data_IF_682022318146
#
_entry.id   IF_682022318146
#
_cell.length_a   1.000
_cell.length_b   1.000
_cell.length_c   1.000
_cell.angle_alpha   90.00
_cell.angle_beta   90.00
_cell.angle_gamma   90.00
#
_symmetry.space_group_name_H-M   'P 1'
#
loop_
_entity.id
_entity.type
_entity.pdbx_description
1 polymer ?
#
# COMPACT_ATOMS: atom_id res chain seq x y z
N UNK A 1 -13.94 -45.56 -35.23
CA UNK A 1 -13.02 -44.91 -34.88
C UNK A 1 -13.04 -43.77 -34.32
N UNK A 2 -14.41 -42.85 -33.83
CA UNK A 2 -14.72 -41.71 -33.55
C UNK A 2 -14.99 -41.65 -31.95
N UNK A 3 -14.77 -42.74 -31.09
CA UNK A 3 -14.97 -42.60 -29.75
C UNK A 3 -13.87 -41.87 -29.24
N UNK A 4 -12.63 -42.09 -29.80
CA UNK A 4 -11.35 -41.27 -28.78
C UNK A 4 -10.97 -40.10 -28.83
N UNK A 5 -11.55 -39.51 -30.02
CA UNK A 5 -11.34 -37.95 -29.84
C UNK A 5 -12.39 -37.34 -28.89
N UNK A 6 -13.69 -37.65 -28.40
CA UNK A 6 -14.07 -37.24 -27.31
C UNK A 6 -14.10 -37.13 -25.95
N UNK A 7 -13.22 -38.25 -25.59
CA UNK A 7 -12.01 -38.17 -24.42
C UNK A 7 -11.40 -37.32 -24.51
N UNK A 8 -10.58 -37.16 -25.38
CA UNK A 8 -9.45 -36.75 -25.48
C UNK A 8 -9.32 -35.06 -25.57
N UNK A 9 -10.75 -34.34 -26.36
CA UNK A 9 -10.68 -33.35 -25.68
C UNK A 9 -11.79 -32.91 -24.92
N UNK A 10 -12.34 -33.88 -23.47
CA UNK A 10 -12.90 -33.61 -22.82
C UNK A 10 -11.74 -33.67 -21.64
N UNK A 11 -10.51 -33.92 -21.93
CA UNK A 11 -9.27 -34.28 -20.99
C UNK A 11 -8.47 -33.09 -21.12
N UNK A 12 -8.45 -32.06 -22.52
CA UNK A 12 -7.52 -31.06 -22.35
C UNK A 12 -8.77 -29.73 -21.92
N UNK A 13 -9.55 -30.21 -22.03
CA UNK A 13 -10.58 -29.15 -21.45
C UNK A 13 -10.50 -28.72 -20.11
N UNK A 14 -10.57 -29.88 -19.15
CA UNK A 14 -10.26 -30.09 -18.03
C UNK A 14 -9.26 -30.16 -17.38
N UNK A 15 -8.32 -30.27 -18.14
CA UNK A 15 -6.37 -29.94 -17.77
C UNK A 15 -6.81 -28.01 -17.92
N UNK A 16 -7.40 -27.36 -18.76
CA UNK A 16 -7.15 -25.94 -19.06
C UNK A 16 -7.80 -25.12 -17.56
N UNK A 17 -9.57 -26.11 -17.79
CA UNK A 17 -9.53 -25.37 -16.37
C UNK A 17 -9.03 -25.38 -15.14
N UNK A 18 -8.16 -26.49 -14.57
CA UNK A 18 -7.43 -26.98 -13.71
C UNK A 18 -6.38 -25.88 -13.41
N UNK A 19 -5.55 -25.32 -14.54
CA UNK A 19 -5.04 -23.85 -14.68
C UNK A 19 -5.46 -22.87 -14.04
N UNK A 20 -6.78 -22.67 -14.25
CA UNK A 20 -7.28 -20.96 -14.10
C UNK A 20 -7.48 -20.79 -12.36
N UNK A 21 -7.63 -21.50 -11.31
CA UNK A 21 -7.43 -21.49 -10.45
C UNK A 21 -6.51 -20.99 -9.20
N UNK A 22 -5.69 -20.68 -10.02
CA UNK A 22 -4.25 -19.97 -9.28
C UNK A 22 -4.94 -18.86 -8.63
N UNK A 23 -5.55 -18.49 -7.93
CA UNK A 23 -6.17 -17.39 -6.87
C UNK A 23 -4.77 -17.29 -6.14
N UNK A 24 -4.37 -15.73 -6.25
CA UNK A 24 -3.60 -15.03 -5.74
C UNK A 24 -3.00 -15.46 -4.32
N UNK A 25 -2.25 -16.68 -4.34
CA UNK A 25 -1.54 -17.17 -3.30
C UNK A 25 -0.23 -16.37 -3.35
N UNK A 26 -0.15 -15.39 -1.88
CA UNK A 26 1.04 -14.73 -2.07
C UNK A 26 2.29 -15.88 -2.21
N UNK A 27 3.31 -15.84 -2.89
CA UNK A 27 4.30 -16.61 -3.32
C UNK A 27 5.61 -16.26 -2.59
N UNK A 28 5.00 -17.02 -1.30
CA UNK A 28 6.40 -17.00 -0.27
C UNK A 28 7.22 -18.32 -1.22
N UNK A 29 7.96 -18.77 -2.05
CA UNK A 29 8.73 -18.98 -2.52
C UNK A 29 10.17 -19.08 -2.04
N UNK A 30 10.65 -19.73 -1.45
CA UNK A 30 12.50 -19.85 -0.95
C UNK A 30 12.70 -20.25 -2.73
N UNK A 31 13.69 -19.81 -3.06
CA UNK A 31 14.16 -19.71 -4.23
C UNK A 31 15.47 -19.44 -4.15
N UNK A 32 16.26 -19.96 -4.00
CA UNK A 32 17.61 -19.33 -4.00
C UNK A 32 17.90 -19.59 -5.33
N UNK A 33 18.36 -19.11 -6.16
CA UNK A 33 19.18 -18.69 -7.55
C UNK A 33 19.72 -17.21 -7.38
N UNK A 34 21.06 -17.19 -7.79
CA UNK A 34 21.95 -16.47 -8.19
C UNK A 34 21.19 -15.17 -8.99
N UNK A 35 21.37 -14.18 -8.38
CA UNK A 35 21.66 -12.91 -9.18
C UNK A 35 20.87 -11.76 -7.69
N UNK A 36 21.55 -11.03 -6.69
CA UNK A 36 21.45 -10.58 -5.45
C UNK A 36 19.89 -9.71 -5.34
N UNK A 37 18.71 -10.16 -5.56
CA UNK A 37 17.11 -9.06 -5.41
C UNK A 37 17.48 -9.53 -3.56
N UNK A 38 17.53 -8.08 -3.58
CA UNK A 38 17.17 -7.85 -1.82
C UNK A 38 15.98 -8.27 -1.90
N UNK A 39 15.19 -9.12 -1.64
CA UNK A 39 13.78 -9.44 -0.80
C UNK A 39 13.86 -8.23 -0.32
N UNK A 40 12.72 -7.46 -0.09
CA UNK A 40 12.54 -6.33 0.39
C UNK A 40 11.63 -6.52 1.47
N UNK A 41 12.04 -6.94 2.49
CA UNK A 41 11.63 -7.37 4.13
C UNK A 41 10.56 -6.51 4.66
N UNK A 42 9.50 -6.63 4.80
CA UNK A 42 8.19 -5.79 5.41
C UNK A 42 8.88 -5.97 7.57
N UNK A 43 9.48 -4.98 7.44
CA UNK A 43 9.94 -4.62 8.93
C UNK A 43 8.98 -4.69 10.03
N UNK A 44 7.94 -5.17 9.87
CA UNK A 44 6.56 -5.27 10.69
C UNK A 44 6.33 -6.81 10.76
N UNK A 45 5.97 -7.09 12.32
CA UNK A 45 5.63 -8.48 12.03
C UNK A 45 4.34 -8.73 11.65
N UNK A 46 4.14 -9.84 11.04
CA UNK A 46 3.06 -10.83 10.31
C UNK A 46 1.53 -9.85 11.73
N UNK A 47 1.61 -10.13 12.96
CA UNK A 47 0.53 -9.91 13.56
C UNK A 47 0.12 -8.41 13.16
N UNK A 48 1.40 -7.42 13.19
CA UNK A 48 0.61 -6.08 13.24
C UNK A 48 0.42 -5.62 11.24
N UNK A 49 0.95 -6.79 10.69
CA UNK A 49 0.18 -6.40 9.31
C UNK A 49 -1.27 -7.00 9.54
N UNK A 50 -1.49 -8.17 9.90
CA UNK A 50 -3.01 -8.23 10.22
C UNK A 50 -3.71 -7.57 10.82
N UNK A 51 -3.28 -6.74 12.00
CA UNK A 51 -3.95 -5.38 12.65
C UNK A 51 -4.20 -4.19 11.74
N UNK A 52 -3.12 -3.93 10.94
CA UNK A 52 -3.39 -3.23 10.01
C UNK A 52 -4.56 -3.16 9.10
N UNK A 53 -4.53 -4.45 8.30
CA UNK A 53 -5.64 -4.95 7.50
C UNK A 53 -7.13 -4.60 8.57
N UNK A 54 -7.27 -5.16 9.21
CA UNK A 54 -8.37 -5.16 9.91
C UNK A 54 -8.74 -3.33 10.40
N UNK A 55 -8.04 -2.55 10.54
CA UNK A 55 -8.07 -1.27 10.97
C UNK A 55 -8.39 -0.82 9.45
N UNK A 56 -7.64 -1.23 8.22
CA UNK A 56 -8.40 -0.68 7.20
C UNK A 56 -9.79 -1.10 6.79
N UNK A 57 -9.99 -2.15 7.01
CA UNK A 57 -11.47 -2.43 7.01
C UNK A 57 -12.56 -1.94 7.48
N UNK A 58 -12.23 -2.12 9.07
CA UNK A 58 -13.40 -1.82 9.83
C UNK A 58 -13.06 0.22 9.51
N UNK A 59 -12.43 0.87 9.47
CA UNK A 59 -12.34 2.18 9.14
C UNK A 59 -12.90 2.63 7.53
N UNK A 60 -12.89 1.54 6.75
CA UNK A 60 -13.18 2.15 5.77
C UNK A 60 -14.95 1.55 5.19
N UNK A 61 -15.41 0.71 6.16
CA UNK A 61 -16.92 0.51 6.48
C UNK A 61 -17.12 1.48 7.45
N UNK A 62 -16.66 2.07 8.36
CA UNK A 62 -17.13 3.16 9.50
C UNK A 62 -17.46 4.40 8.58
N UNK A 63 -16.20 4.92 8.07
CA UNK A 63 -15.97 5.71 7.17
C UNK A 63 -17.35 6.05 6.00
N UNK A 64 -17.29 4.57 5.15
CA UNK A 64 -18.47 4.46 4.40
C UNK A 64 -19.99 4.77 4.77
N UNK A 65 -20.10 4.08 6.26
CA UNK A 65 -21.55 4.51 6.34
C UNK A 65 -21.68 5.65 6.74
N UNK A 66 -20.48 7.02 7.69
CA UNK A 66 -20.77 8.22 7.83
C UNK A 66 -20.58 9.17 6.05
N UNK A 67 -19.68 8.30 5.41
CA UNK A 67 -19.99 9.45 4.34
C UNK A 67 -20.33 9.27 3.35
N UNK A 68 -21.70 9.28 2.60
CA UNK A 68 -21.82 9.23 0.99
C UNK A 68 -20.98 9.27 0.23
N UNK A 69 -20.87 8.52 -1.09
CA UNK A 69 -19.41 8.59 -1.82
C UNK A 69 -19.97 9.65 -3.38
N UNK A 70 -21.00 9.97 -2.97
CA UNK A 70 -21.20 11.39 -4.15
C UNK A 70 -20.45 12.80 -3.34
N UNK A 71 -20.38 12.75 -1.97
CA UNK A 71 -20.03 14.07 -1.24
C UNK A 71 -18.61 13.69 -1.10
N UNK A 72 -18.09 12.42 -0.39
CA UNK A 72 -16.43 12.03 0.34
C UNK A 72 -15.69 11.64 -0.87
N UNK A 73 -14.64 11.26 -1.07
CA UNK A 73 -13.99 9.81 -1.33
C UNK A 73 -12.72 10.02 -0.11
N UNK A 74 -12.90 9.19 0.67
CA UNK A 74 -11.70 8.79 1.73
C UNK A 74 -11.33 7.10 1.64
N UNK A 75 -9.84 7.34 1.22
CA UNK A 75 -9.07 6.39 1.08
C UNK A 75 -8.68 6.26 2.74
N UNK A 76 -8.33 4.43 3.10
CA UNK A 76 -7.99 4.58 4.69
C UNK A 76 -6.68 3.81 4.06
N UNK A 77 -5.47 4.11 4.60
CA UNK A 77 -4.02 3.32 4.89
C UNK A 77 -3.73 3.38 6.19
N UNK A 78 -3.18 2.13 6.16
CA UNK A 78 -2.87 1.69 7.75
C UNK A 78 -1.49 1.08 7.79
N UNK A 79 -0.66 1.81 8.34
CA UNK A 79 1.02 1.07 8.40
C UNK A 79 1.38 1.21 9.91
N UNK A 80 2.08 0.49 10.59
CA UNK A 80 2.01 0.02 11.94
C UNK A 80 0.87 0.68 13.13
N UNK A 81 0.20 0.42 12.52
CA UNK A 81 -1.18 1.02 13.36
C UNK A 81 -1.35 2.84 13.52
N UNK A 82 0.07 3.24 12.50
CA UNK A 82 -0.61 4.60 11.86
C UNK A 82 -1.34 4.85 11.02
N UNK A 83 -2.63 5.61 10.93
CA UNK A 83 -3.65 5.62 9.39
C UNK A 83 -3.55 7.07 9.26
N UNK A 84 -3.20 6.81 8.05
CA UNK A 84 -3.31 7.91 6.63
C UNK A 84 -4.84 7.89 6.02
N UNK A 85 -5.17 8.89 6.38
CA UNK A 85 -6.70 9.41 5.36
C UNK A 85 -6.08 10.59 4.51
N UNK A 86 -6.71 9.91 3.42
CA UNK A 86 -6.52 10.87 2.21
C UNK A 86 -8.15 10.63 0.97
N UNK A 87 -7.86 11.45 0.39
CA UNK A 87 -8.95 11.37 -0.74
C UNK A 87 -9.88 13.15 -0.42
N UNK A 88 -11.10 13.78 -0.79
CA UNK A 88 -11.62 14.38 -0.63
C UNK A 88 -13.04 14.31 0.54
N UNK A 89 -13.28 15.15 0.88
CA UNK A 89 -14.62 15.88 1.76
C UNK A 89 -14.64 17.04 1.60
N UNK A 90 -16.04 17.75 1.47
CA UNK A 90 -16.62 19.11 1.33
C UNK A 90 -16.45 19.60 2.14
N UNK A 91 -16.14 19.75 3.48
CA UNK A 91 -16.01 20.72 4.30
C UNK A 91 -15.19 20.38 5.62
N UNK A 92 -14.47 21.34 6.33
CA UNK A 92 -13.44 21.16 7.45
C UNK A 92 -14.07 19.94 8.30
N UNK A 93 -15.61 20.44 9.00
CA UNK A 93 -16.56 19.39 10.10
C UNK A 93 -16.36 18.30 9.14
N UNK A 94 -16.28 18.00 7.80
CA UNK A 94 -16.24 16.49 7.83
C UNK A 94 -15.06 16.07 7.45
N UNK A 95 -14.27 16.79 7.49
CA UNK A 95 -12.40 16.43 7.79
C UNK A 95 -12.13 16.17 9.53
N UNK A 96 -12.51 16.84 10.43
CA UNK A 96 -12.79 16.82 11.56
C UNK A 96 -13.64 15.41 12.27
N UNK A 97 -14.44 15.41 11.61
CA UNK A 97 -15.16 13.96 11.89
C UNK A 97 -15.25 12.80 11.57
N UNK A 98 -14.28 12.53 10.09
CA UNK A 98 -13.18 11.53 9.96
C UNK A 98 -12.16 11.37 10.31
N UNK A 99 -11.42 12.35 11.16
CA UNK A 99 -10.45 12.13 12.21
C UNK A 99 -10.61 11.90 13.06
N UNK A 100 -12.18 12.21 14.09
CA UNK A 100 -12.46 11.65 15.38
C UNK A 100 -13.05 9.77 14.91
N UNK A 101 -13.37 9.97 14.12
CA UNK A 101 -14.13 7.97 13.91
C UNK A 101 -12.61 7.57 13.50
N UNK A 102 -11.64 7.55 12.78
CA UNK A 102 -9.95 7.54 13.10
C UNK A 102 -9.60 7.13 14.37
N UNK A 103 -9.53 7.85 14.84
CA UNK A 103 -8.90 7.78 16.69
C UNK A 103 -9.69 6.71 17.67
N UNK A 104 -11.10 7.29 16.85
CA UNK A 104 -11.95 5.81 18.06
C UNK A 104 -11.49 4.42 17.57
N UNK A 105 -10.95 4.27 16.51
CA UNK A 105 -10.83 2.99 16.36
C UNK A 105 -10.04 2.04 16.56
N UNK A 106 -10.65 1.22 17.54
CA UNK A 106 -9.64 -0.16 18.05
C UNK A 106 -8.24 0.41 17.63
N UNK A 107 -7.11 -0.33 18.28
CA UNK A 107 -5.96 -0.63 17.24
C UNK A 107 -5.09 0.66 16.73
N UNK A 108 -5.81 1.77 16.84
CA UNK A 108 -5.15 3.15 16.07
C UNK A 108 -4.62 3.52 17.17
N UNK A 109 -2.78 3.68 16.68
CA UNK A 109 -2.14 4.33 17.20
C UNK A 109 -2.29 5.73 17.26
N UNK A 110 -2.24 6.51 15.80
CA UNK A 110 -1.96 7.64 15.64
C UNK A 110 -2.53 7.97 14.16
N UNK A 111 -3.44 9.10 13.50
CA UNK A 111 -4.22 9.43 12.48
C UNK A 111 -3.43 10.53 11.65
N UNK A 112 -2.57 10.39 10.70
CA UNK A 112 -2.85 12.01 9.69
C UNK A 112 -3.78 12.10 9.20
N UNK A 113 -3.99 12.72 8.71
CA UNK A 113 -5.15 13.46 8.15
C UNK A 113 -5.48 14.44 7.03
N UNK A 114 -5.09 13.79 5.87
CA UNK A 114 -4.55 14.47 4.71
C UNK A 114 -5.51 14.49 3.43
N UNK A 115 -6.71 14.71 4.31
CA UNK A 115 -8.14 14.55 3.31
C UNK A 115 -8.16 16.33 2.73
N UNK A 116 -8.14 16.67 1.84
CA UNK A 116 -8.54 17.67 1.19
C UNK A 116 -10.15 18.51 1.31
N UNK A 117 -10.71 19.44 1.24
CA UNK A 117 -11.76 19.91 0.81
C UNK A 117 -12.25 20.21 -0.43
N UNK A 118 -13.26 19.75 -1.06
CA UNK A 118 -13.22 19.51 -2.13
C UNK A 118 -14.65 18.49 -2.74
N UNK A 119 -15.23 18.88 -4.25
CA UNK A 119 -15.57 17.14 -4.35
C UNK A 119 -14.59 16.42 -4.91
N UNK A 120 -15.24 15.28 -4.53
CA UNK A 120 -14.52 13.92 -5.00
C UNK A 120 -13.81 14.11 -6.50
N UNK A 121 -12.41 13.37 -6.30
CA UNK A 121 -11.89 12.98 -7.23
C UNK A 121 -12.32 12.33 -8.19
N UNK A 122 -11.80 12.88 -10.00
CA UNK A 122 -12.26 12.27 -11.02
C UNK A 122 -11.80 10.69 -11.30
N UNK A 123 -12.54 9.96 -11.72
CA UNK A 123 -11.65 8.20 -12.19
C UNK A 123 -10.43 8.72 -12.70
N UNK A 124 -10.08 10.09 -13.56
CA UNK A 124 -8.92 9.84 -14.66
C UNK A 124 -7.82 10.33 -13.42
N UNK A 125 -7.98 11.11 -12.75
CA UNK A 125 -7.56 11.79 -11.50
C UNK A 125 -6.92 10.36 -10.88
N UNK A 126 -7.83 9.06 -10.36
CA UNK A 126 -7.53 8.39 -9.53
C UNK A 126 -6.67 7.11 -10.27
N UNK A 127 -6.51 6.97 -11.60
CA UNK A 127 -6.22 6.57 -12.14
C UNK A 127 -4.12 6.79 -12.48
N UNK A 128 -4.22 8.33 -12.69
CA UNK A 128 -2.80 8.70 -12.66
C UNK A 128 -2.76 8.77 -11.20
N UNK A 129 -2.82 8.73 -10.43
CA UNK A 129 -2.47 8.78 -8.92
C UNK A 129 -2.30 7.00 -8.52
N UNK A 130 -2.83 6.35 -9.00
CA UNK A 130 -2.76 4.43 -9.40
C UNK A 130 -1.36 4.20 -9.86
N UNK A 131 -1.10 5.25 -11.00
CA UNK A 131 0.08 4.88 -12.24
C UNK A 131 1.21 5.93 -11.13
N UNK A 132 1.32 7.19 -10.70
CA UNK A 132 1.80 7.75 -10.14
C UNK A 132 2.66 6.55 -8.89
N UNK A 133 1.64 6.09 -7.76
CA UNK A 133 2.06 5.13 -6.94
C UNK A 133 3.28 4.14 -7.45
N UNK A 134 2.52 3.17 -8.84
CA UNK A 134 3.55 2.01 -9.36
C UNK A 134 4.13 2.97 -9.93
N UNK A 135 4.84 3.99 -10.30
CA UNK A 135 6.25 4.65 -11.09
C UNK A 135 7.02 4.50 -9.52
N UNK A 136 6.89 5.64 -8.93
CA UNK A 136 7.37 6.05 -7.38
C UNK A 136 7.64 4.12 -7.23
N UNK A 137 7.02 3.27 -6.65
CA UNK A 137 7.78 1.77 -6.46
C UNK A 137 8.49 1.47 -6.91
N UNK A 138 8.36 1.61 -8.06
CA UNK A 138 9.18 1.18 -9.16
C UNK A 138 10.88 1.66 -9.06
N UNK A 139 10.48 3.46 -8.90
CA UNK A 139 11.76 4.13 -8.28
C UNK A 139 12.31 3.49 -7.11
N UNK A 140 11.66 3.80 -6.28
CA UNK A 140 12.08 3.08 -4.82
C UNK A 140 13.02 1.43 -4.78
N UNK A 141 12.38 0.90 -5.39
CA UNK A 141 12.86 -0.91 -5.61
C UNK A 141 14.54 -1.12 -6.46
N UNK A 142 14.14 0.45 -7.26
CA UNK A 142 15.68 0.21 -8.22
C UNK A 142 16.77 0.83 -7.13
N UNK A 143 16.25 1.87 -6.65
CA UNK A 143 17.11 2.71 -5.08
C UNK A 143 18.00 1.64 -4.74
N UNK A 144 19.59 1.04 -4.55
CA UNK A 144 19.89 0.09 -3.21
C UNK A 144 20.04 0.88 -1.78
N UNK A 145 19.87 2.39 -1.94
CA UNK A 145 20.01 2.70 -0.21
C UNK A 145 18.54 2.96 -0.11
N UNK A 146 17.66 2.45 -0.49
CA UNK A 146 16.15 2.40 -0.41
C UNK A 146 15.63 0.72 0.28
N UNK A 147 14.91 0.55 1.32
CA UNK A 147 14.34 -0.68 2.09
C UNK A 147 13.01 -0.55 1.41
N UNK A 148 12.79 -0.71 0.07
CA UNK A 148 11.44 -0.75 -0.62
C UNK A 148 10.56 -1.19 -0.22
N UNK A 149 10.77 -2.60 0.63
CA UNK A 149 9.86 -3.31 1.30
C UNK A 149 9.47 -2.96 2.96
N UNK A 150 10.18 -1.88 2.91
CA UNK A 150 9.47 -1.36 4.84
C UNK A 150 8.86 -0.32 4.41
N UNK A 151 8.43 0.30 2.75
CA UNK A 151 7.92 1.29 2.66
C UNK A 151 6.83 0.95 1.82
N UNK A 152 5.49 1.92 2.76
CA UNK A 152 4.60 1.52 1.43
C UNK A 152 3.95 2.99 1.17
N UNK A 153 3.69 3.05 -0.32
CA UNK A 153 3.61 4.58 -1.09
C UNK A 153 2.30 4.70 -1.13
N UNK A 154 2.16 5.51 -1.06
CA UNK A 154 0.26 6.02 -1.44
C UNK A 154 0.44 7.41 -2.25
N UNK A 155 -0.55 7.74 -3.51
CA UNK A 155 -0.86 8.69 -4.20
C UNK A 155 -2.06 9.31 -4.01
N UNK A 156 -2.05 10.18 -4.16
CA UNK A 156 -3.35 11.36 -4.20
C UNK A 156 -3.38 12.72 -4.36
N UNK A 157 -4.05 12.96 -5.54
CA UNK A 157 -3.86 14.10 -6.00
C UNK A 157 -2.16 14.83 -6.31
N UNK A 158 -1.20 13.79 -7.23
CA UNK A 158 0.11 13.97 -7.25
C UNK A 158 0.67 14.20 -6.25
N UNK A 159 0.10 14.19 -4.86
CA UNK A 159 0.97 13.88 -3.93
C UNK A 159 1.18 12.73 -3.15
N UNK A 160 2.61 12.49 -2.98
CA UNK A 160 2.93 11.25 -2.62
C UNK A 160 3.31 10.96 -1.29
N UNK A 161 2.85 9.84 -0.57
CA UNK A 161 2.46 9.71 0.95
C UNK A 161 3.68 8.75 1.18
N UNK A 162 4.84 8.57 2.21
CA UNK A 162 5.70 7.38 1.92
C UNK A 162 5.40 7.03 3.87
N UNK A 163 5.27 6.11 3.69
CA UNK A 163 4.51 5.15 5.53
C UNK A 163 5.73 4.20 5.41
N UNK A 164 6.03 3.65 6.41
CA UNK A 164 7.40 2.86 6.64
C UNK A 164 7.92 2.95 8.12
N UNK A 165 8.98 1.51 8.22
CA UNK A 165 9.39 1.34 9.73
C UNK A 165 11.10 1.41 8.50
N UNK A 166 11.62 2.88 9.19
CA UNK A 166 12.96 3.46 8.70
C UNK A 166 14.19 4.04 9.43
N UNK A 167 15.25 4.18 9.25
CA UNK A 167 15.98 4.79 9.60
C UNK A 167 15.83 6.38 9.36
N UNK A 168 16.03 7.36 9.81
CA UNK A 168 16.14 8.93 9.16
C UNK A 168 17.00 8.93 7.71
N UNK A 169 17.70 8.62 7.92
CA UNK A 169 18.67 8.27 6.56
C UNK A 169 17.93 7.41 4.96
N UNK A 170 17.53 6.23 5.80
CA UNK A 170 16.65 5.61 4.52
C UNK A 170 15.44 6.37 4.13
N UNK A 171 14.43 6.90 5.40
CA UNK A 171 13.42 8.13 5.02
C UNK A 171 14.02 8.92 3.81
N UNK A 172 15.13 9.49 4.24
CA UNK A 172 15.44 10.91 3.43
C UNK A 172 16.17 10.11 1.92
N UNK A 173 16.33 9.52 1.93
CA UNK A 173 16.49 8.60 1.00
C UNK A 173 15.31 7.94 -0.65
N UNK A 174 14.53 7.36 -0.06
CA UNK A 174 12.99 7.64 -0.10
C UNK A 174 12.64 8.40 -0.57
N UNK A 175 12.81 9.24 0.36
CA UNK A 175 11.98 10.90 0.38
C UNK A 175 13.01 11.53 -0.96
N UNK A 176 14.02 11.99 -1.51
CA UNK A 176 14.55 12.00 -2.70
C UNK A 176 14.41 11.17 -4.46
N UNK A 177 14.47 9.78 -3.91
CA UNK A 177 14.09 9.02 -4.87
C UNK A 177 12.42 9.74 -5.53
N UNK A 178 11.30 9.96 -4.72
CA UNK A 178 10.37 9.55 -4.48
C UNK A 178 10.02 11.31 -5.51
N UNK A 179 10.50 12.35 -4.78
CA UNK A 179 10.42 13.66 -5.19
C UNK A 179 11.51 14.05 -6.78
N UNK A 180 11.72 12.62 -7.44
CA UNK A 180 12.43 13.01 -8.73
C UNK A 180 11.71 11.85 -10.26
N UNK A 181 10.31 11.42 -9.15
CA UNK A 181 9.42 10.58 -10.29
C UNK A 181 8.96 11.33 -10.69
N UNK A 182 8.75 12.03 -12.26
CA UNK A 182 7.99 12.28 -12.89
C UNK A 182 6.16 12.76 -12.58
N UNK A 183 5.41 13.62 -12.56
CA UNK A 183 4.34 13.57 -11.93
C UNK A 183 4.30 13.62 -10.47
N UNK A 184 5.46 14.07 -10.00
CA UNK A 184 5.60 14.38 -8.21
C UNK A 184 5.45 15.74 -7.85
N UNK A 185 4.17 15.98 -7.40
CA UNK A 185 4.22 17.33 -7.03
C UNK A 185 4.65 17.90 -5.77
N UNK A 186 4.44 16.77 -4.86
CA UNK A 186 4.87 17.10 -3.36
C UNK A 186 5.35 15.46 -2.79
N UNK A 187 6.27 15.31 -1.62
CA UNK A 187 6.66 14.04 -0.95
C UNK A 187 6.13 14.77 0.80
N UNK A 188 5.41 13.29 1.03
CA UNK A 188 4.98 13.70 2.37
C UNK A 188 5.85 12.71 3.40
N UNK A 189 6.49 12.84 4.49
CA UNK A 189 7.54 11.82 5.14
C UNK A 189 6.20 11.17 5.87
N UNK A 190 5.97 9.77 6.11
CA UNK A 190 4.74 9.61 7.19
C UNK A 190 5.46 8.79 7.96
N UNK A 191 6.18 8.55 8.22
CA UNK A 191 7.43 7.12 8.76
C UNK A 191 7.27 7.08 10.21
N UNK A 192 7.31 5.98 10.96
CA UNK A 192 7.97 5.67 11.84
C UNK A 192 9.66 5.60 12.29
N UNK A 193 10.29 6.17 12.83
CA UNK A 193 11.72 5.74 12.91
C UNK A 193 12.11 5.06 13.55
N UNK A 194 13.10 4.24 13.08
CA UNK A 194 13.67 3.27 14.04
C UNK A 194 15.44 3.63 13.87
N UNK A 195 15.71 3.47 14.96
CA UNK A 195 17.48 3.62 15.24
C UNK A 195 18.37 2.36 14.64
N UNK A 196 19.46 2.83 13.71
CA UNK A 196 20.32 2.13 13.21
C UNK A 196 20.24 0.87 13.68
N UNK A 197 20.62 0.36 15.05
CA UNK A 197 20.88 -0.78 15.55
C UNK A 197 19.38 -1.69 15.57
N UNK A 198 18.32 -1.06 15.14
CA UNK A 198 17.22 -2.02 15.18
C UNK A 198 17.06 -1.99 14.10
N UNK A 199 17.08 -1.27 12.56
CA UNK A 199 16.96 -1.64 11.69
C UNK A 199 18.12 -2.52 11.05
N UNK A 200 19.51 -2.52 11.79
CA UNK A 200 19.93 -3.80 11.35
C UNK A 200 19.98 -5.14 11.93
N UNK A 201 18.80 -5.55 12.92
CA UNK A 201 18.47 -6.36 13.17
C UNK A 201 17.46 -7.47 11.95
N UNK A 202 16.67 -6.61 11.33
CA UNK A 202 15.86 -7.19 10.22
C UNK A 202 16.83 -7.17 8.68
N UNK A 203 18.28 -6.41 8.87
CA UNK A 203 18.77 -6.67 7.48
C UNK A 203 19.29 -8.19 7.01
N UNK A 204 18.82 -9.22 5.85
CA UNK A 204 19.12 -10.36 5.50
C UNK A 204 20.73 -10.47 5.87
N UNK A 205 21.23 -11.66 6.63
CA UNK A 205 22.49 -12.03 6.92
C UNK A 205 23.16 -12.15 5.49
N UNK A 206 24.13 -11.67 4.95
CA UNK A 206 24.84 -11.53 3.85
C UNK A 206 25.50 -12.88 3.49
#
# INVERSE_FOLDING_TARGET
MMMNNRRATLAALAALAALSSTGCAPLLVGGAAAGGAMVAVDRRSTGIQLVDQEIELRLMKALGDAFPSDRAHINVTSYNQRVLLTGEVTSEQGKAEAQAIAEKSKDVRAVVNELHIGSPSTLSNRNFDTSLTTKVRTALLQAPDVPSGAIKVVSERAVVYLMGLVTPGEGEAAARVASRVSGVQRVVKNFDYLSEKEAAKDAPAK
#
